data_IF_448050798480
#
_entry.id   IF_448050798480
#
_cell.length_a   1.000
_cell.length_b   1.000
_cell.length_c   1.000
_cell.angle_alpha   90.00
_cell.angle_beta   90.00
_cell.angle_gamma   90.00
#
_symmetry.space_group_name_H-M   'P 1'
#
loop_
_entity.id
_entity.type
_entity.pdbx_description
1 polymer ?
#
# COMPACT_ATOMS: atom_id res chain seq x y z
N UNK A 1 1.19 24.66 12.79
CA UNK A 1 0.69 23.35 12.03
C UNK A 1 0.33 23.62 10.74
N UNK A 2 -1.37 24.25 10.48
CA UNK A 2 -1.48 24.79 9.57
C UNK A 2 -0.74 24.84 7.98
N UNK A 3 0.32 25.68 8.01
CA UNK A 3 1.26 26.54 7.05
C UNK A 3 2.09 25.46 6.99
N UNK A 4 2.71 24.95 7.88
CA UNK A 4 3.51 23.86 7.84
C UNK A 4 3.08 22.37 6.84
N UNK A 5 2.12 22.04 7.00
CA UNK A 5 1.46 21.35 6.38
C UNK A 5 1.20 21.48 4.70
N UNK A 6 0.86 22.69 4.03
CA UNK A 6 0.88 23.41 3.09
C UNK A 6 2.35 23.70 2.53
N UNK A 7 3.23 24.21 3.03
CA UNK A 7 4.10 24.41 2.78
C UNK A 7 5.03 23.20 2.67
N UNK A 8 5.35 22.21 3.10
CA UNK A 8 5.64 20.55 2.65
C UNK A 8 5.02 19.54 1.94
N UNK A 9 3.81 19.94 1.39
CA UNK A 9 3.24 19.28 0.48
C UNK A 9 3.39 19.90 -1.29
N UNK A 10 3.32 21.31 -0.76
CA UNK A 10 3.81 22.07 -2.04
C UNK A 10 5.54 21.65 -2.93
N UNK A 11 5.94 21.55 -1.40
CA UNK A 11 7.72 21.49 -1.98
C UNK A 11 7.91 19.70 -2.11
N UNK A 12 7.01 18.81 -1.46
CA UNK A 12 7.44 17.37 -1.93
C UNK A 12 6.78 17.05 -3.35
N UNK A 13 5.67 18.13 -3.23
CA UNK A 13 4.78 18.15 -5.33
C UNK A 13 6.01 18.60 -6.13
N UNK A 14 6.53 19.81 -5.91
CA UNK A 14 7.71 20.04 -6.66
C UNK A 14 8.66 18.85 -6.91
N UNK A 15 9.26 18.45 -5.59
CA UNK A 15 10.29 17.20 -5.79
C UNK A 15 9.75 16.17 -6.47
N UNK A 16 8.77 15.95 -6.25
CA UNK A 16 8.08 14.56 -7.10
C UNK A 16 8.27 14.60 -8.61
N UNK A 17 7.48 15.97 -8.76
CA UNK A 17 7.24 16.35 -9.79
C UNK A 17 8.54 16.72 -10.83
N UNK A 18 9.54 16.85 -10.23
CA UNK A 18 11.27 17.21 -10.66
C UNK A 18 11.61 15.69 -10.68
N UNK A 19 11.84 14.86 -10.12
CA UNK A 19 12.20 13.14 -10.31
C UNK A 19 11.64 12.75 -11.11
N UNK A 20 10.36 12.98 -11.53
CA UNK A 20 9.14 12.04 -12.35
C UNK A 20 9.83 12.62 -14.00
N UNK A 21 9.90 14.04 -14.08
CA UNK A 21 10.64 14.36 -15.30
C UNK A 21 11.51 13.81 -15.40
N UNK A 22 12.98 14.23 -14.44
CA UNK A 22 14.03 13.18 -14.65
C UNK A 22 13.88 11.95 -14.81
N UNK A 23 13.18 11.23 -14.81
CA UNK A 23 13.15 9.79 -15.12
C UNK A 23 12.61 9.38 -16.22
N UNK A 24 11.27 10.58 -16.75
CA UNK A 24 10.88 10.39 -18.00
C UNK A 24 12.07 10.72 -19.07
N UNK A 25 13.13 11.94 -18.48
CA UNK A 25 14.16 12.59 -19.70
C UNK A 25 15.32 10.85 -19.90
N UNK A 26 15.57 10.18 -18.62
CA UNK A 26 16.05 9.09 -19.18
C UNK A 26 15.82 8.02 -19.76
N UNK A 27 14.73 7.76 -19.63
CA UNK A 27 14.48 6.89 -20.95
C UNK A 27 14.03 7.03 -22.25
N UNK A 28 15.52 7.03 -22.68
CA UNK A 28 15.48 6.89 -24.28
C UNK A 28 15.51 5.42 -23.90
N UNK A 29 14.85 4.61 -23.58
CA UNK A 29 14.78 3.00 -24.15
C UNK A 29 13.74 2.40 -25.33
N UNK A 30 14.20 1.57 -25.49
CA UNK A 30 13.66 1.03 -26.95
C UNK A 30 11.94 0.45 -27.04
N UNK A 31 11.28 0.67 -25.81
CA UNK A 31 9.60 0.54 -25.65
C UNK A 31 9.31 1.07 -26.92
N UNK A 32 9.45 1.80 -28.02
CA UNK A 32 8.72 2.72 -29.01
C UNK A 32 7.66 1.93 -29.81
N UNK A 33 7.64 0.42 -29.69
CA UNK A 33 6.94 -0.30 -29.98
C UNK A 33 5.48 -0.46 -29.52
N UNK A 34 5.29 -0.13 -27.74
CA UNK A 34 4.26 -0.18 -27.23
C UNK A 34 3.60 0.78 -27.27
N UNK A 35 4.40 2.38 -27.23
CA UNK A 35 3.97 3.25 -27.45
C UNK A 35 3.18 4.06 -29.04
N UNK A 36 3.53 3.26 -29.86
CA UNK A 36 2.82 3.24 -30.90
C UNK A 36 1.82 2.75 -31.62
N UNK A 37 0.95 1.68 -30.72
CA UNK A 37 0.14 0.72 -30.74
C UNK A 37 -1.18 1.29 -30.18
N UNK A 38 -2.00 2.07 -31.02
CA UNK A 38 -3.27 2.60 -30.84
C UNK A 38 -4.02 1.80 -30.45
N UNK A 39 -4.31 0.27 -30.34
CA UNK A 39 -5.07 -0.98 -29.90
C UNK A 39 -4.56 -0.96 -28.39
N UNK A 40 -3.18 -0.76 -28.26
CA UNK A 40 -3.11 -1.52 -26.83
C UNK A 40 -3.30 0.05 -25.98
N UNK A 41 -2.97 1.14 -26.88
CA UNK A 41 -3.12 2.63 -26.04
C UNK A 41 -4.99 2.77 -25.19
N UNK A 42 -6.08 2.23 -26.23
CA UNK A 42 -7.16 2.08 -26.10
C UNK A 42 -7.04 1.03 -25.20
N UNK A 43 -6.81 -0.13 -24.98
CA UNK A 43 -7.29 -1.28 -24.27
C UNK A 43 -6.69 -0.36 -22.53
N UNK A 44 -5.06 0.37 -22.53
CA UNK A 44 -5.13 0.50 -21.36
C UNK A 44 -6.13 2.23 -20.45
N UNK A 45 -6.36 2.40 -21.52
CA UNK A 45 -7.36 3.69 -21.61
C UNK A 45 -8.89 3.35 -21.09
N UNK A 46 -9.12 2.01 -21.34
CA UNK A 46 -10.55 1.73 -20.69
C UNK A 46 -10.16 0.95 -19.60
N UNK A 47 -8.82 0.06 -19.62
CA UNK A 47 -8.80 -0.46 -17.91
C UNK A 47 -8.82 0.66 -17.04
N UNK A 48 -7.77 2.01 -17.52
CA UNK A 48 -8.02 3.25 -16.52
C UNK A 48 -8.64 3.64 -16.16
N UNK A 49 -9.94 3.83 -16.96
CA UNK A 49 -11.24 4.64 -17.16
C UNK A 49 -11.92 3.77 -15.86
N UNK A 50 -12.13 2.27 -15.91
CA UNK A 50 -13.01 1.88 -14.69
C UNK A 50 -12.19 1.56 -13.51
N UNK A 51 -10.38 1.35 -13.94
CA UNK A 51 -10.13 1.61 -11.87
C UNK A 51 -9.70 2.50 -11.46
N UNK A 52 -9.62 3.49 -11.94
CA UNK A 52 -9.32 4.69 -11.12
C UNK A 52 -10.09 5.43 -10.10
N UNK A 53 -11.70 5.27 -10.72
CA UNK A 53 -12.34 5.90 -10.09
C UNK A 53 -12.72 4.69 -8.69
N UNK A 54 -12.56 3.67 -8.83
CA UNK A 54 -12.49 2.51 -7.71
C UNK A 54 -11.06 2.89 -6.72
N UNK A 55 -10.36 2.95 -7.30
CA UNK A 55 -8.67 3.61 -7.07
C UNK A 55 -8.93 4.90 -6.00
N UNK A 56 -9.51 5.90 -6.66
CA UNK A 56 -9.64 7.09 -5.68
C UNK A 56 -10.72 7.07 -4.71
N UNK A 57 -11.99 6.12 -5.13
CA UNK A 57 -12.96 5.85 -3.96
C UNK A 57 -11.97 5.40 -2.67
N UNK A 58 -11.38 3.82 -2.89
CA UNK A 58 -10.41 3.46 -1.68
C UNK A 58 -9.89 4.60 -1.20
N UNK A 59 -8.99 5.86 -1.53
CA UNK A 59 -8.24 6.51 -0.87
C UNK A 59 -8.76 7.55 -0.18
N UNK A 60 -10.08 7.68 -0.50
CA UNK A 60 -10.86 9.10 -0.06
C UNK A 60 -11.44 8.99 1.22
N UNK A 61 -11.06 7.81 1.92
CA UNK A 61 -11.50 6.95 3.51
C UNK A 61 -10.11 7.79 4.21
N UNK A 62 -9.10 6.97 3.82
CA UNK A 62 -7.69 7.50 4.31
C UNK A 62 -7.97 8.55 5.44
N UNK A 63 -8.26 9.62 5.22
CA UNK A 63 -7.75 10.85 5.88
C UNK A 63 -8.84 11.19 7.09
N UNK A 64 -10.10 10.94 6.94
CA UNK A 64 -11.07 11.22 8.22
C UNK A 64 -11.50 9.62 8.88
N UNK A 65 -10.93 8.67 8.23
CA UNK A 65 -11.78 7.33 9.24
C UNK A 65 -11.43 7.17 10.76
N UNK A 66 -10.44 7.61 11.21
CA UNK A 66 -10.22 7.93 12.79
C UNK A 66 -10.90 8.51 13.31
N UNK A 67 -10.94 10.19 12.63
CA UNK A 67 -11.87 11.24 13.03
C UNK A 67 -13.57 11.09 13.04
N UNK A 68 -14.01 9.85 12.18
CA UNK A 68 -15.26 9.81 11.89
C UNK A 68 -15.37 9.27 13.07
N UNK A 69 -15.24 8.26 13.35
CA UNK A 69 -15.07 7.51 14.88
C UNK A 69 -15.15 8.10 15.92
N UNK A 70 -14.27 9.45 16.27
CA UNK A 70 -13.94 9.92 17.29
C UNK A 70 -14.83 10.82 17.19
N UNK A 71 -15.65 11.53 16.14
CA UNK A 71 -16.81 12.29 16.03
C UNK A 71 -18.20 11.82 16.40
N UNK A 72 -18.70 10.59 16.45
CA UNK A 72 -19.14 9.57 16.87
C UNK A 72 -18.95 9.31 18.39
N UNK A 73 -17.88 9.81 18.79
CA UNK A 73 -17.79 9.86 20.45
C UNK A 73 -17.60 8.18 20.95
N UNK A 74 -17.09 7.96 20.30
CA UNK A 74 -16.64 6.13 20.69
C UNK A 74 -14.85 6.32 21.20
N UNK A 75 -14.59 5.91 21.95
CA UNK A 75 -13.67 5.66 22.79
C UNK A 75 -12.24 5.06 22.01
N UNK A 76 -11.12 5.22 22.42
CA UNK A 76 -10.16 5.01 21.56
C UNK A 76 -9.82 3.72 21.87
N UNK A 77 -10.47 2.93 22.35
CA UNK A 77 -10.32 1.09 22.58
C UNK A 77 -11.08 0.97 21.98
N UNK A 78 -12.80 1.27 21.53
CA UNK A 78 -13.90 0.76 20.63
C UNK A 78 -13.36 1.00 19.22
N UNK A 79 -12.41 2.14 18.80
CA UNK A 79 -11.61 2.36 17.52
C UNK A 79 -10.54 1.36 17.29
N UNK A 80 -10.01 1.39 18.60
CA UNK A 80 -9.24 0.01 18.18
C UNK A 80 -9.53 -1.42 18.04
N UNK A 81 -10.77 -1.70 18.40
CA UNK A 81 -11.14 -2.69 18.00
C UNK A 81 -11.83 -2.47 16.47
N UNK A 82 -11.97 -1.69 16.72
CA UNK A 82 -12.83 -1.68 14.53
C UNK A 82 -11.97 -1.58 14.27
N UNK A 83 -10.52 -1.17 14.23
CA UNK A 83 -9.86 -1.45 13.07
C UNK A 83 -9.25 -2.81 13.35
N UNK A 84 -8.74 -3.75 14.61
CA UNK A 84 -8.41 -4.68 14.55
C UNK A 84 -9.29 -5.99 13.82
N UNK A 85 -11.06 -5.62 13.93
CA UNK A 85 -11.49 -6.89 13.20
C UNK A 85 -11.80 -6.21 11.66
N UNK A 86 -11.25 -5.12 11.19
CA UNK A 86 -10.90 -5.01 9.67
C UNK A 86 -9.61 -5.90 9.03
N UNK A 87 -8.69 -5.63 10.28
CA UNK A 87 -7.39 -6.63 9.72
C UNK A 87 -7.96 -7.74 9.63
N UNK A 88 -8.47 -8.14 10.84
CA UNK A 88 -8.44 -9.76 10.54
C UNK A 88 -9.41 -10.36 9.68
N UNK A 89 -10.46 -9.31 9.34
CA UNK A 89 -11.29 -9.81 7.87
C UNK A 89 -10.17 -9.69 6.62
N UNK A 90 -9.38 -8.90 6.55
CA UNK A 90 -8.38 -8.56 5.47
C UNK A 90 -7.13 -9.82 5.50
N UNK A 91 -7.23 -10.54 6.58
CA UNK A 91 -6.56 -11.33 6.51
C UNK A 91 -7.30 -12.88 6.00
N UNK A 92 -8.58 -12.49 6.54
CA UNK A 92 -9.36 -13.80 6.68
C UNK A 92 -9.74 -13.62 4.67
N UNK A 93 -10.22 -12.62 4.23
CA UNK A 93 -10.30 -12.64 2.87
C UNK A 93 -9.20 -12.83 1.87
N UNK A 94 -8.04 -12.39 2.01
CA UNK A 94 -6.78 -12.65 1.83
C UNK A 94 -6.64 -14.32 1.40
N UNK A 95 -7.22 -15.24 2.49
CA UNK A 95 -6.87 -16.54 2.12
C UNK A 95 -8.08 -16.86 0.98
N UNK A 96 -8.92 -16.45 1.12
CA UNK A 96 -10.48 -16.75 -0.08
C UNK A 96 -10.11 -16.02 -1.02
N UNK A 97 -9.83 -14.96 -1.33
CA UNK A 97 -9.46 -13.96 -2.85
C UNK A 97 -9.36 -14.81 -3.86
N UNK A 98 -8.10 -15.63 -4.13
CA UNK A 98 -7.76 -16.10 -5.50
C UNK A 98 -8.58 -17.15 -5.80
N UNK A 99 -8.85 -17.92 -5.02
CA UNK A 99 -9.99 -19.21 -5.07
C UNK A 99 -11.41 -18.12 -5.69
N UNK A 100 -11.94 -17.46 -4.91
CA UNK A 100 -13.28 -16.90 -5.28
C UNK A 100 -13.17 -15.99 -6.56
N UNK A 101 -12.01 -15.66 -6.98
CA UNK A 101 -11.36 -14.96 -8.50
C UNK A 101 -12.04 -15.49 -9.26
N UNK A 102 -11.32 -17.00 -8.92
CA UNK A 102 -11.00 -17.92 -10.38
C UNK A 102 -12.48 -18.37 -10.29
N UNK A 103 -13.75 -18.51 -9.43
CA UNK A 103 -14.65 -19.07 -9.33
C UNK A 103 -15.98 -18.23 -10.06
N UNK A 104 -15.85 -17.10 -9.29
CA UNK A 104 -16.98 -15.85 -9.88
C UNK A 104 -16.67 -15.75 -11.29
N UNK A 105 -15.45 -14.99 -11.88
CA UNK A 105 -14.63 -14.85 -12.97
C UNK A 105 -14.09 -13.02 -11.89
N UNK A 106 -13.02 -12.63 -13.13
CA UNK A 106 -12.31 -11.54 -12.90
C UNK A 106 -13.17 -10.33 -12.46
N UNK A 107 -13.75 -10.50 -13.81
CA UNK A 107 -14.78 -9.02 -13.75
C UNK A 107 -15.70 -8.76 -12.69
N UNK A 108 -16.72 -10.21 -11.70
CA UNK A 108 -17.60 -9.87 -11.26
C UNK A 108 -16.81 -9.70 -10.13
N UNK A 109 -15.48 -10.12 -9.39
CA UNK A 109 -15.03 -9.77 -8.63
C UNK A 109 -14.58 -8.53 -8.32
N UNK A 110 -13.97 -7.85 -9.30
CA UNK A 110 -14.09 -6.27 -9.15
C UNK A 110 -15.42 -5.69 -8.97
N UNK A 111 -15.98 -6.22 -9.46
CA UNK A 111 -17.25 -5.70 -9.33
C UNK A 111 -18.34 -5.79 -8.02
N UNK A 112 -17.63 -7.52 -7.45
CA UNK A 112 -17.97 -7.34 -5.95
C UNK A 112 -16.98 -6.27 -5.15
N UNK A 113 -16.12 -6.18 -5.32
CA UNK A 113 -15.01 -5.23 -4.46
C UNK A 113 -15.73 -3.91 -4.51
N UNK A 114 -15.95 -3.37 -5.62
CA UNK A 114 -17.11 -2.31 -5.63
C UNK A 114 -18.17 -2.03 -5.02
N UNK A 115 -18.92 -3.21 -4.20
CA UNK A 115 -20.18 -3.13 -3.99
C UNK A 115 -20.11 -3.26 -2.28
N UNK A 116 -18.94 -4.45 -2.04
CA UNK A 116 -18.28 -4.21 -0.66
C UNK A 116 -18.24 -3.06 -0.39
N UNK A 117 -17.48 -2.22 -0.80
CA UNK A 117 -16.65 -0.70 -0.60
C UNK A 117 -17.50 0.15 -0.31
N UNK A 118 -18.97 0.16 -1.24
CA UNK A 118 -19.92 1.14 -1.40
C UNK A 118 -20.62 1.01 -0.02
N UNK A 119 -20.85 -0.44 0.13
CA UNK A 119 -21.73 -1.29 1.83
C UNK A 119 -20.77 -0.90 2.79
N UNK A 120 -19.66 -0.69 2.68
CA UNK A 120 -18.64 -0.15 3.80
C UNK A 120 -18.81 1.11 4.24
N UNK A 121 -18.74 1.90 2.99
CA UNK A 121 -19.21 3.63 3.15
C UNK A 121 -20.51 3.43 3.44
N UNK A 122 -21.40 3.12 3.63
CA UNK A 122 -22.74 3.02 3.81
C UNK A 122 -23.18 3.29 5.30
N UNK A 123 -22.48 1.96 5.21
CA UNK A 123 -22.33 1.47 7.26
C UNK A 123 -21.75 2.95 7.92
N UNK A 124 -20.78 3.12 7.35
CA UNK A 124 -19.59 4.74 7.63
C UNK A 124 -20.88 5.73 8.45
N UNK A 125 -22.16 5.90 7.53
CA UNK A 125 -23.08 6.85 8.10
C UNK A 125 -23.71 6.52 9.50
N UNK A 126 -23.71 5.37 9.91
CA UNK A 126 -24.40 4.69 11.02
C UNK A 126 -23.44 4.90 12.43
N UNK A 127 -24.29 5.28 13.31
CA UNK A 127 -23.60 5.65 15.09
C UNK A 127 -23.17 4.12 15.69
N UNK A 128 -24.09 3.56 15.20
CA UNK A 128 -24.16 2.21 15.53
C UNK A 128 -22.73 1.61 15.22
N UNK A 129 -22.75 0.91 16.69
CA UNK A 129 -21.40 0.52 16.85
C UNK A 129 -21.07 -0.64 16.17
N UNK A 130 -22.02 -1.78 16.35
CA UNK A 130 -22.21 -3.01 15.40
C UNK A 130 -22.60 -2.49 13.70
N UNK A 131 -22.92 -1.94 13.19
CA UNK A 131 -23.08 -1.48 12.22
C UNK A 131 -22.08 -0.92 11.55
N UNK A 132 -21.06 0.01 12.08
CA UNK A 132 -19.56 0.32 12.18
C UNK A 132 -18.31 -1.43 11.86
N UNK A 133 -18.63 -2.13 12.63
CA UNK A 133 -17.67 -3.15 12.59
C UNK A 133 -17.90 -4.12 11.50
N UNK A 134 -19.24 -4.17 11.44
CA UNK A 134 -19.66 -4.87 9.73
C UNK A 134 -18.92 -3.86 8.43
N UNK A 135 -19.44 -2.57 8.71
CA UNK A 135 -18.81 -1.93 7.75
C UNK A 135 -16.92 -1.95 7.53
N UNK A 136 -16.46 -2.36 8.75
CA UNK A 136 -15.33 -2.76 8.51
C UNK A 136 -14.57 -4.32 8.17
N UNK A 137 -15.69 -4.98 8.17
CA UNK A 137 -15.36 -6.46 7.98
C UNK A 137 -15.80 -6.72 6.39
N UNK A 138 -16.91 -5.55 6.16
CA UNK A 138 -16.88 -5.43 4.38
C UNK A 138 -15.77 -4.57 3.92
N UNK A 139 -15.10 -3.56 4.08
CA UNK A 139 -14.05 -3.00 3.79
C UNK A 139 -12.83 -4.05 3.89
N UNK A 140 -12.69 -5.03 5.17
CA UNK A 140 -11.28 -5.63 5.23
C UNK A 140 -11.25 -6.79 3.88
N UNK A 141 -12.51 -7.25 3.43
CA UNK A 141 -13.04 -8.12 2.41
C UNK A 141 -12.73 -7.43 1.13
N UNK A 142 -12.70 -5.99 1.11
CA UNK A 142 -12.52 -5.53 -0.29
C UNK A 142 -11.60 -4.55 -0.95
N UNK A 143 -10.76 -4.82 0.32
CA UNK A 143 -9.10 -4.91 0.24
C UNK A 143 -8.34 -5.94 -0.57
N UNK A 144 -8.82 -6.86 -0.33
CA UNK A 144 -8.18 -8.14 -0.92
C UNK A 144 -8.49 -8.60 -2.34
N UNK A 145 -9.64 -7.63 -2.65
CA UNK A 145 -10.46 -8.35 -4.01
C UNK A 145 -9.57 -6.89 -5.02
N UNK A 146 -9.55 -5.71 -4.61
CA UNK A 146 -8.64 -4.54 -5.69
C UNK A 146 -7.24 -4.69 -6.11
N UNK A 147 -6.64 -5.35 -5.21
CA UNK A 147 -5.20 -6.11 -5.48
C UNK A 147 -4.81 -6.87 -6.05
N UNK A 148 -5.88 -7.97 -5.71
CA UNK A 148 -5.85 -9.27 -6.63
C UNK A 148 -6.85 -8.83 -7.55
N UNK A 149 -8.32 -8.97 -7.96
CA UNK A 149 -8.74 -9.19 -9.11
C UNK A 149 -8.65 -8.03 -10.53
N UNK A 150 -8.37 -6.78 -10.41
CA UNK A 150 -7.75 -5.77 -11.28
C UNK A 150 -7.12 -6.10 -12.25
N UNK A 151 -5.73 -6.03 -11.36
CA UNK A 151 -4.44 -7.04 -12.07
C UNK A 151 -4.80 -7.83 -12.46
N UNK A 152 -5.22 -8.98 -11.92
CA UNK A 152 -5.24 -10.33 -13.01
C UNK A 152 -6.14 -10.22 -13.84
N UNK A 153 -7.30 -9.38 -13.85
CA UNK A 153 -8.26 -9.11 -14.98
C UNK A 153 -7.75 -8.53 -16.18
N UNK A 154 -6.61 -7.71 -16.16
CA UNK A 154 -5.84 -6.78 -16.62
C UNK A 154 -4.70 -7.39 -17.89
N UNK A 155 -4.22 -8.10 -16.89
CA UNK A 155 -2.94 -9.01 -17.34
C UNK A 155 -3.23 -10.65 -18.24
N UNK A 156 -4.82 -11.12 -17.80
CA UNK A 156 -5.45 -11.89 -18.95
C UNK A 156 -5.46 -11.34 -19.76
N UNK A 157 -5.94 -10.52 -20.07
CA UNK A 157 -7.15 -9.64 -21.21
C UNK A 157 -5.71 -9.25 -22.16
N UNK A 158 -4.89 -8.92 -21.23
CA UNK A 158 -3.28 -8.16 -22.88
C UNK A 158 -2.91 -9.49 -23.10
N UNK A 159 -2.68 -10.75 -22.29
CA UNK A 159 -2.48 -12.24 -22.96
C UNK A 159 -2.98 -12.95 -23.38
N UNK A 160 -4.24 -12.87 -23.23
CA UNK A 160 -4.86 -14.58 -23.77
C UNK A 160 -6.21 -13.56 -24.86
N UNK A 161 -6.44 -12.38 -24.39
CA UNK A 161 -7.73 -12.16 -25.31
C UNK A 161 -7.01 -11.07 -26.86
N UNK A 162 -5.86 -10.20 -26.17
CA UNK A 162 -5.53 -9.12 -27.21
C UNK A 162 -3.71 -9.48 -27.30
N UNK A 163 -3.64 -10.76 -27.02
CA UNK A 163 -2.41 -11.30 -27.74
C UNK A 163 -1.44 -10.24 -27.49
N UNK A 164 -0.69 -9.20 -27.01
CA UNK A 164 -0.13 -8.55 -26.73
C UNK A 164 1.12 -8.91 -26.16
N UNK A 165 2.14 -8.53 -26.56
CA UNK A 165 3.54 -9.22 -25.62
C UNK A 165 3.68 -9.36 -24.27
N UNK A 166 4.45 -9.84 -23.43
CA UNK A 166 4.25 -10.07 -21.80
C UNK A 166 4.74 -8.79 -21.61
N UNK A 167 5.94 -8.44 -22.37
CA UNK A 167 6.99 -7.84 -22.11
C UNK A 167 5.94 -6.39 -21.62
N UNK A 168 4.91 -5.89 -22.15
CA UNK A 168 4.36 -4.65 -22.32
C UNK A 168 3.30 -4.85 -20.48
N UNK A 169 3.55 -5.44 -20.15
CA UNK A 169 2.28 -5.37 -18.94
C UNK A 169 3.47 -4.30 -18.07
N UNK A 170 4.69 -5.00 -17.53
CA UNK A 170 5.49 -3.95 -16.61
C UNK A 170 5.24 -2.28 -17.11
N UNK A 171 5.24 -2.19 -18.04
CA UNK A 171 4.60 -0.62 -18.74
C UNK A 171 3.47 0.13 -18.00
N UNK A 172 2.15 -0.71 -18.17
CA UNK A 172 0.87 -0.65 -17.71
C UNK A 172 1.09 -0.34 -16.12
N UNK A 173 1.77 -1.70 -15.52
CA UNK A 173 1.31 -1.22 -14.22
C UNK A 173 2.61 -0.20 -13.11
N UNK A 174 3.52 -0.21 -14.02
CA UNK A 174 4.52 1.39 -13.25
C UNK A 174 3.51 2.83 -13.49
N UNK A 175 2.58 2.84 -14.93
CA UNK A 175 1.90 3.53 -15.13
C UNK A 175 0.79 3.75 -13.94
N UNK A 176 0.04 2.87 -13.59
CA UNK A 176 -0.48 2.11 -12.38
C UNK A 176 -0.14 2.75 -11.23
N UNK A 177 0.69 2.92 -10.94
CA UNK A 177 1.71 2.93 -9.51
C UNK A 177 2.14 4.22 -9.89
N UNK A 178 2.20 5.01 -10.61
CA UNK A 178 2.18 6.59 -10.57
C UNK A 178 0.75 7.64 -10.66
N UNK A 179 0.05 6.66 -11.31
CA UNK A 179 -1.27 7.44 -10.84
C UNK A 179 -2.07 6.84 -9.48
N UNK A 180 -1.62 6.22 -8.99
CA UNK A 180 -1.95 5.82 -7.67
C UNK A 180 -1.69 6.91 -7.03
N UNK A 181 -0.09 7.12 -6.74
CA UNK A 181 0.18 8.12 -6.31
C UNK A 181 -0.50 9.18 -6.23
N UNK A 182 -0.69 9.70 -7.87
CA UNK A 182 -1.49 11.03 -7.91
C UNK A 182 -2.84 11.41 -7.49
N UNK A 183 -3.47 9.96 -7.58
CA UNK A 183 -4.77 9.76 -7.20
C UNK A 183 -5.09 10.05 -5.44
N UNK A 184 -3.89 9.23 -5.03
CA UNK A 184 -3.96 9.07 -3.31
C UNK A 184 -3.93 10.79 -2.78
N UNK A 185 -2.98 11.81 -3.61
CA UNK A 185 -2.41 13.23 -3.07
C UNK A 185 -3.72 13.97 -3.08
N UNK A 186 -4.86 13.57 -4.45
CA UNK A 186 -5.69 14.37 -4.87
C UNK A 186 -7.19 13.78 -3.94
N UNK A 187 -6.91 12.52 -3.70
CA UNK A 187 -7.95 12.18 -2.49
C UNK A 187 -8.00 12.93 -1.19
N UNK A 188 -7.08 12.96 -1.41
CA UNK A 188 -6.77 13.70 0.57
C UNK A 188 -6.88 15.09 0.48
N UNK A 189 -5.99 16.17 -0.28
CA UNK A 189 -6.86 17.24 -0.98
C UNK A 189 -8.84 17.29 -1.20
N UNK A 190 -9.34 16.25 -1.54
CA UNK A 190 -10.84 16.61 -2.07
C UNK A 190 -11.52 16.02 -0.83
N UNK A 191 -10.87 15.07 0.49
CA UNK A 191 -11.41 14.82 1.38
C UNK A 191 -11.58 15.80 2.17
N UNK A 192 -9.84 16.89 2.59
CA UNK A 192 -10.18 18.16 3.01
C UNK A 192 -10.96 19.34 2.71
N UNK A 193 -11.41 18.91 1.43
CA UNK A 193 -12.09 20.40 0.92
C UNK A 193 -13.53 19.40 1.06
N UNK A 194 -13.57 18.64 0.98
CA UNK A 194 -15.72 17.89 1.77
C UNK A 194 -15.60 18.23 3.17
N UNK A 195 -14.58 17.86 3.85
CA UNK A 195 -14.99 17.47 5.38
C UNK A 195 -14.73 19.19 6.14
N UNK A 196 -13.13 19.79 5.79
CA UNK A 196 -13.03 21.23 6.85
C UNK A 196 -13.50 22.06 5.77
N UNK A 197 -13.01 22.54 4.41
CA UNK A 197 -13.55 23.73 3.59
C UNK A 197 -15.06 23.86 3.32
N UNK A 198 -15.76 22.84 2.97
CA UNK A 198 -17.27 22.82 2.71
C UNK A 198 -17.93 22.89 4.03
N UNK A 199 -17.30 22.32 5.49
CA UNK A 199 -17.56 22.14 6.55
C UNK A 199 -19.15 21.21 6.93
N UNK A 200 -18.72 19.74 5.70
CA UNK A 200 -19.14 18.78 5.55
C UNK A 200 -19.37 17.29 6.64
N UNK A 201 -18.06 17.65 7.21
CA UNK A 201 -17.40 16.76 8.50
C UNK A 201 -17.15 15.49 8.17
N UNK A 202 -16.84 14.60 8.76
CA UNK A 202 -15.84 13.58 8.29
C UNK A 202 -16.29 12.32 7.96
N UNK A 203 -17.92 12.03 7.56
CA UNK A 203 -18.35 11.44 6.75
C UNK A 203 -18.54 11.91 5.36
N UNK A 204 -18.21 13.14 4.89
CA UNK A 204 -18.46 13.94 3.74
C UNK A 204 -17.54 12.81 2.18
N UNK A 205 -16.24 12.62 3.09
CA UNK A 205 -15.23 11.88 1.88
C UNK A 205 -16.10 10.50 1.84
N UNK A 206 -16.57 9.84 2.33
CA UNK A 206 -16.94 8.99 2.27
C UNK A 206 -18.33 8.83 1.73
N UNK A 207 -19.41 9.78 1.56
CA UNK A 207 -20.19 10.07 0.70
C UNK A 207 -19.70 9.98 -0.70
N UNK A 208 -18.93 11.26 -1.11
CA UNK A 208 -18.24 11.15 -2.40
C UNK A 208 -17.78 9.85 -2.75
N UNK A 209 -17.14 9.21 -2.30
CA UNK A 209 -16.68 7.46 -2.88
C UNK A 209 -17.72 6.51 -3.26
N UNK A 210 -18.90 6.90 -2.94
CA UNK A 210 -20.20 5.91 -3.05
C UNK A 210 -20.32 5.92 -5.25
N UNK A 211 -20.69 7.82 -5.45
CA UNK A 211 -20.71 7.74 -6.85
C UNK A 211 -19.85 7.21 -7.86
N UNK A 212 -18.57 7.43 -7.41
CA UNK A 212 -17.44 7.16 -7.65
C UNK A 212 -17.26 5.12 -8.32
N UNK A 213 -17.57 4.57 -6.61
CA UNK A 213 -17.75 3.54 -7.07
C UNK A 213 -19.10 2.66 -8.07
N UNK A 214 -19.94 3.68 -7.81
CA UNK A 214 -21.15 3.09 -8.98
C UNK A 214 -20.57 3.51 -10.88
N UNK A 215 -20.08 4.21 -10.41
CA UNK A 215 -19.23 4.73 -11.76
C UNK A 215 -18.20 3.78 -12.39
N UNK A 216 -17.54 2.82 -11.51
CA UNK A 216 -16.57 2.51 -11.90
C UNK A 216 -17.37 0.95 -12.06
N UNK A 217 -18.61 0.59 -11.76
CA UNK A 217 -19.44 -0.22 -11.54
C UNK A 217 -19.85 -0.35 -13.08
N UNK A 218 -21.04 0.70 -13.58
CA UNK A 218 -20.70 0.94 -15.14
C UNK A 218 -20.24 0.92 -15.82
N UNK A 219 -19.24 1.51 -15.58
CA UNK A 219 -17.92 1.25 -16.93
C UNK A 219 -17.28 -0.04 -16.62
N UNK A 220 -17.25 -0.74 -16.02
CA UNK A 220 -16.81 -2.29 -16.21
C UNK A 220 -17.89 -2.96 -16.17
N UNK A 221 -19.07 -2.88 -16.23
CA UNK A 221 -20.47 -3.68 -16.99
C UNK A 221 -20.67 -3.56 -18.41
N UNK A 222 -20.59 -2.32 -18.83
CA UNK A 222 -20.38 -1.81 -20.28
C UNK A 222 -19.11 -2.36 -21.03
N UNK A 223 -17.62 -2.06 -20.45
CA UNK A 223 -16.27 -2.27 -21.03
C UNK A 223 -15.67 -3.54 -21.01
N UNK A 224 -16.17 -4.01 -20.16
CA UNK A 224 -15.12 -5.11 -19.52
C UNK A 224 -15.84 -6.35 -20.06
N UNK A 225 -15.28 -7.40 -20.66
CA UNK A 225 -15.62 -9.10 -20.68
C UNK A 225 -15.35 -9.62 -19.55
N UNK A 226 -16.34 -10.80 -19.49
CA UNK A 226 -16.12 -11.72 -18.22
C UNK A 226 -14.61 -12.68 -18.68
N UNK A 227 -13.55 -12.86 -18.09
CA UNK A 227 -12.84 -13.46 -18.12
C UNK A 227 -12.24 -14.77 -16.46
N UNK A 228 -12.37 -15.83 -16.92
CA UNK A 228 -12.02 -16.86 -15.64
C UNK A 228 -10.88 -17.27 -15.89
N UNK A 229 -10.03 -18.11 -14.46
CA UNK A 229 -8.69 -18.38 -13.89
C UNK A 229 -8.97 -19.67 -13.69
N UNK A 230 -8.13 -19.84 -13.81
CA UNK A 230 -7.94 -22.28 -13.15
C UNK A 230 -8.71 -21.63 -11.71
N UNK A 231 -9.30 -21.74 -11.15
CA UNK A 231 -9.49 -22.24 -9.46
C UNK A 231 -8.25 -23.39 -8.90
N UNK A 232 -7.67 -22.53 -8.34
CA UNK A 232 -6.56 -23.47 -7.42
C UNK A 232 -7.33 -24.20 -6.21
N UNK A 233 -6.68 -24.82 -5.57
CA UNK A 233 -7.67 -25.52 -4.40
C UNK A 233 -6.70 -24.60 -3.41
N UNK A 234 -7.51 -23.59 -2.36
CA UNK A 234 -6.81 -23.12 -0.99
C UNK A 234 -5.93 -23.99 -0.19
N UNK A 235 -6.59 -25.35 0.21
CA UNK A 235 -5.53 -25.90 1.01
C UNK A 235 -4.53 -26.49 0.07
N UNK A 236 -4.03 -26.41 -0.77
CA UNK A 236 -2.85 -27.07 -1.14
C UNK A 236 -2.01 -25.82 -1.28
N UNK A 237 -2.47 -24.56 -2.02
CA UNK A 237 -1.66 -23.27 -2.30
C UNK A 237 -1.57 -22.85 -0.75
N UNK A 238 -1.83 -23.12 0.07
CA UNK A 238 -1.23 -22.78 1.35
C UNK A 238 -0.51 -23.70 2.24
N UNK A 239 -0.53 -24.47 1.69
CA UNK A 239 0.08 -26.10 2.23
C UNK A 239 1.46 -25.65 1.73
N UNK A 240 1.69 -25.54 0.47
CA UNK A 240 3.09 -25.63 -0.18
C UNK A 240 3.43 -24.24 -0.01
N UNK A 241 3.19 -23.00 0.21
CA UNK A 241 3.29 -21.85 1.01
C UNK A 241 4.33 -22.06 2.23
N UNK A 242 3.73 -22.79 3.20
CA UNK A 242 4.00 -22.60 4.49
C UNK A 242 5.14 -23.94 4.31
N UNK A 243 5.46 -24.75 3.96
CA UNK A 243 6.29 -25.29 3.39
C UNK A 243 7.82 -24.73 2.49
N UNK A 244 7.34 -23.73 1.69
CA UNK A 244 8.29 -23.33 1.05
C UNK A 244 8.84 -22.25 1.97
N UNK A 245 7.82 -21.82 3.13
CA UNK A 245 8.43 -20.52 3.98
C UNK A 245 9.31 -21.25 4.85
N UNK A 246 8.94 -22.54 5.77
CA UNK A 246 9.60 -23.29 6.63
C UNK A 246 10.92 -23.72 5.81
N UNK A 247 11.35 -24.11 5.04
CA UNK A 247 12.76 -24.76 3.83
C UNK A 247 13.64 -23.92 4.00
N UNK A 248 13.04 -22.51 3.25
CA UNK A 248 14.08 -21.69 2.82
C UNK A 248 14.65 -20.38 3.89
N UNK A 249 15.48 -20.62 5.11
CA UNK A 249 15.83 -19.39 5.54
C UNK A 249 15.89 -17.72 4.98
N UNK A 250 15.56 -17.81 3.96
CA UNK A 250 16.00 -16.42 3.07
C UNK A 250 14.21 -16.18 2.90
N UNK A 251 13.69 -17.21 2.40
CA UNK A 251 11.91 -16.98 2.74
C UNK A 251 11.16 -16.33 4.03
N UNK A 252 12.01 -17.15 5.03
CA UNK A 252 11.84 -16.65 6.63
C UNK A 252 12.14 -15.45 7.12
N UNK A 253 13.04 -15.48 6.60
CA UNK A 253 13.66 -13.68 7.15
C UNK A 253 12.54 -12.73 6.35
N UNK A 254 12.82 -12.92 4.88
CA UNK A 254 12.23 -11.93 4.21
C UNK A 254 10.97 -11.79 4.82
N UNK A 255 9.81 -12.75 4.96
CA UNK A 255 8.69 -12.69 5.58
C UNK A 255 8.64 -11.77 7.03
N UNK A 256 9.88 -12.37 7.82
CA UNK A 256 9.99 -11.39 9.20
C UNK A 256 9.92 -10.28 8.99
N UNK A 257 10.83 -9.50 8.08
CA UNK A 257 11.49 -8.12 7.50
C UNK A 257 9.71 -7.14 6.87
N UNK A 258 9.01 -8.28 6.55
CA UNK A 258 7.59 -7.93 5.71
C UNK A 258 7.02 -7.93 7.21
N UNK A 259 6.81 -8.69 8.14
CA UNK A 259 5.70 -8.58 8.86
C UNK A 259 6.20 -7.73 10.08
N UNK A 260 7.36 -7.31 10.09
CA UNK A 260 7.70 -6.36 11.71
C UNK A 260 7.78 -4.91 10.70
N UNK A 261 8.30 -4.71 9.83
CA UNK A 261 7.58 -3.39 8.72
C UNK A 261 6.49 -3.01 8.60
N UNK A 262 5.74 -4.08 7.91
CA UNK A 262 4.56 -3.61 7.45
C UNK A 262 3.43 -3.49 8.84
N UNK A 263 3.59 -4.09 10.08
CA UNK A 263 2.76 -4.15 11.64
C UNK A 263 3.00 -2.92 12.05
N UNK A 264 4.16 -2.02 11.92
CA UNK A 264 4.76 -0.53 12.41
C UNK A 264 3.86 0.35 11.49
N UNK A 265 4.02 -0.16 9.83
CA UNK A 265 3.00 0.91 9.62
C UNK A 265 1.71 0.72 9.59
N UNK A 266 1.07 -0.12 9.97
CA UNK A 266 -0.59 -0.27 10.24
C UNK A 266 -0.78 0.43 12.01
N UNK A 267 0.27 0.46 12.53
CA UNK A 267 -0.11 0.96 13.83
C UNK A 267 0.17 2.45 13.61
N UNK A 268 1.11 2.87 12.50
CA UNK A 268 1.15 4.29 12.09
C UNK A 268 0.14 4.98 11.32
N UNK A 269 -0.43 4.15 10.61
CA UNK A 269 -2.18 4.32 10.45
C UNK A 269 -3.34 4.86 11.34
N UNK A 270 -2.96 4.18 12.25
CA UNK A 270 -3.68 4.18 13.65
C UNK A 270 -2.98 5.48 14.36
N UNK A 271 -2.19 5.93 14.80
CA UNK A 271 -1.73 6.94 15.61
C UNK A 271 -1.48 8.23 14.84
N UNK A 272 -1.36 8.21 13.67
CA UNK A 272 -0.97 9.58 13.03
C UNK A 272 -2.18 10.63 13.18
N UNK A 273 -3.29 9.94 12.79
CA UNK A 273 -4.77 10.84 13.46
C UNK A 273 -4.65 11.72 14.76
N UNK A 274 -4.70 10.71 16.16
CA UNK A 274 -4.77 11.48 17.39
C UNK A 274 -3.28 12.05 17.42
N UNK A 275 -2.48 12.05 17.21
CA UNK A 275 -0.96 12.45 17.57
C UNK A 275 -1.71 14.20 16.67
N UNK A 276 -2.10 14.12 15.64
CA UNK A 276 -2.26 15.53 14.75
C UNK A 276 -3.27 16.48 14.86
N UNK A 277 -4.20 15.61 15.21
CA UNK A 277 -5.61 16.39 15.06
C UNK A 277 -5.79 17.52 16.64
N UNK A 278 -5.32 17.21 17.77
CA UNK A 278 -5.04 18.00 18.35
C UNK A 278 -4.73 19.61 18.12
N UNK A 279 -3.93 19.50 17.40
CA UNK A 279 -3.45 20.78 16.95
C UNK A 279 -3.66 21.31 15.60
N UNK A 280 -4.95 20.97 15.19
CA UNK A 280 -5.75 21.42 14.23
C UNK A 280 -4.41 21.20 12.79
N UNK A 281 -4.71 20.06 12.95
CA UNK A 281 -3.72 19.88 11.72
C UNK A 281 -4.87 19.48 10.40
N UNK A 282 -4.67 20.41 9.20
CA UNK A 282 -6.17 19.98 8.19
C UNK A 282 -5.26 18.39 7.76
N UNK A 283 -6.01 17.55 8.47
CA UNK A 283 -6.19 15.74 8.23
C UNK A 283 -5.64 15.46 6.54
N UNK A 284 -6.45 16.03 5.91
CA UNK A 284 -6.32 15.51 4.31
C UNK A 284 -5.29 16.05 3.87
N UNK A 285 -5.25 17.68 4.15
CA UNK A 285 -3.62 18.11 3.44
C UNK A 285 -1.99 17.28 4.18
N UNK A 286 -2.35 17.28 5.50
CA UNK A 286 -1.32 16.38 6.02
C UNK A 286 -0.93 14.59 5.28
N UNK A 287 -2.48 13.95 4.97
CA UNK A 287 -2.45 12.89 4.16
C UNK A 287 -1.91 12.94 3.01
N UNK A 288 -2.51 14.22 2.13
CA UNK A 288 -2.04 14.38 0.84
C UNK A 288 -0.44 14.18 1.11
N UNK A 289 0.41 14.78 1.85
CA UNK A 289 1.77 15.14 2.25
C UNK A 289 2.43 13.83 2.32
N UNK A 290 2.02 13.07 3.04
CA UNK A 290 2.38 11.63 3.40
C UNK A 290 2.53 10.76 1.96
N UNK A 291 1.20 10.58 1.46
CA UNK A 291 1.17 10.25 -0.25
C UNK A 291 2.30 10.70 -1.15
N UNK A 292 2.53 12.12 -0.82
CA UNK A 292 3.96 13.06 -1.78
C UNK A 292 4.87 12.49 -1.37
N UNK A 293 5.15 12.47 -0.12
CA UNK A 293 6.52 11.06 0.81
C UNK A 293 6.87 10.16 0.10
N UNK A 294 5.35 8.90 0.31
CA UNK A 294 5.79 7.97 -0.28
C UNK A 294 5.89 8.06 -2.00
N UNK A 295 4.85 8.68 -2.90
CA UNK A 295 5.40 9.25 -3.80
C UNK A 295 6.60 9.20 -4.28
N UNK A 296 7.18 9.91 -3.83
CA UNK A 296 9.07 10.49 -4.07
C UNK A 296 9.58 9.68 -3.64
N UNK A 297 9.42 8.43 -2.55
CA UNK A 297 10.56 7.82 -2.36
C UNK A 297 10.15 6.61 -3.11
N UNK A 298 9.06 6.35 -4.10
CA UNK A 298 9.11 5.19 -5.14
C UNK A 298 9.75 5.50 -6.39
N UNK A 299 9.98 7.34 -6.75
CA UNK A 299 10.84 7.85 -7.22
C UNK A 299 12.58 7.69 -7.58
N UNK A 300 12.36 8.10 -6.33
CA UNK A 300 14.19 8.01 -5.77
C UNK A 300 14.28 6.43 -5.79
N UNK A 301 13.57 5.52 -5.42
CA UNK A 301 13.67 4.27 -5.78
C UNK A 301 14.32 3.34 -7.28
N UNK A 302 12.87 3.97 -7.94
CA UNK A 302 13.87 4.26 -9.50
C UNK A 302 14.81 4.39 -9.91
N UNK A 303 14.87 5.84 -9.45
CA UNK A 303 16.43 6.54 -10.02
C UNK A 303 17.71 5.76 -9.53
N UNK A 304 17.40 5.37 -7.63
CA UNK A 304 18.68 4.79 -7.20
C UNK A 304 19.13 3.40 -7.82
N UNK A 305 18.20 2.61 -8.10
CA UNK A 305 18.27 1.37 -8.96
C UNK A 305 18.91 1.66 -10.32
N UNK A 306 18.46 3.19 -10.98
CA UNK A 306 18.80 3.16 -12.66
C UNK A 306 20.44 2.52 -13.21
N UNK A 307 20.53 2.59 -13.90
CA UNK A 307 21.89 2.45 -14.87
C UNK A 307 23.23 3.45 -14.44
N UNK A 308 22.60 4.64 -13.98
CA UNK A 308 23.55 5.46 -13.61
C UNK A 308 23.67 5.17 -12.00
N UNK A 309 23.13 4.37 -10.94
CA UNK A 309 23.48 4.21 -10.03
C UNK A 309 23.84 3.02 -9.29
N UNK A 310 23.24 2.37 -9.90
CA UNK A 310 23.18 0.92 -10.19
C UNK A 310 23.18 0.42 -8.08
N UNK A 311 22.34 0.96 -7.59
CA UNK A 311 21.84 0.77 -6.08
C UNK A 311 21.34 -0.68 -6.13
N UNK A 312 21.72 -1.35 -4.87
CA UNK A 312 21.17 -3.05 -5.31
C UNK A 312 19.63 -2.52 -4.49
N UNK A 313 18.53 -2.93 -4.50
CA UNK A 313 17.57 -2.89 -3.70
C UNK A 313 17.67 -3.23 -2.54
N UNK A 314 18.59 -4.11 -1.82
CA UNK A 314 18.80 -4.81 -0.83
C UNK A 314 19.34 -3.76 0.20
N UNK A 315 20.08 -2.81 -0.25
CA UNK A 315 20.86 -1.49 0.19
C UNK A 315 19.69 -0.51 0.66
N UNK A 316 18.51 -0.26 -0.78
CA UNK A 316 17.89 0.28 -0.12
C UNK A 316 16.47 -0.26 0.74
N UNK A 317 16.71 -1.57 0.87
CA UNK A 317 15.23 -2.28 2.06
C UNK A 317 16.02 -1.78 3.24
N UNK A 318 17.65 -1.80 3.73
CA UNK A 318 18.16 -1.57 4.56
C UNK A 318 18.26 0.10 5.66
N UNK A 319 18.00 0.74 4.30
CA UNK A 319 18.25 2.35 4.27
C UNK A 319 16.39 2.67 4.82
N UNK A 320 15.41 2.01 4.44
CA UNK A 320 13.98 2.42 4.57
C UNK A 320 13.87 1.48 5.49
N UNK A 321 14.47 0.66 6.12
CA UNK A 321 13.97 0.30 7.97
C UNK A 321 14.81 1.14 8.61
N UNK A 322 15.98 1.75 8.81
CA UNK A 322 17.00 2.55 9.08
C UNK A 322 16.09 3.90 9.57
N UNK A 323 15.35 4.61 8.35
CA UNK A 323 14.71 5.79 8.42
C UNK A 323 13.33 5.90 9.26
N UNK A 324 12.64 4.46 9.12
CA UNK A 324 11.46 4.21 10.07
C UNK A 324 12.11 4.07 11.17
N UNK A 325 13.17 3.33 11.97
CA UNK A 325 13.81 3.31 13.66
C UNK A 325 13.97 4.67 14.08
N UNK A 326 14.83 5.42 12.91
CA UNK A 326 15.07 6.54 13.18
C UNK A 326 13.84 7.45 13.94
N UNK A 327 12.68 7.90 12.43
CA UNK A 327 11.38 8.47 13.04
C UNK A 327 10.41 7.50 13.71
N UNK A 328 11.00 6.87 14.52
CA UNK A 328 9.71 5.72 15.63
C UNK A 328 10.85 6.20 17.09
N UNK A 329 11.87 6.39 16.99
CA UNK A 329 12.67 7.16 17.66
C UNK A 329 12.70 8.32 18.04
N UNK A 330 12.41 9.97 17.22
CA UNK A 330 11.53 10.54 17.00
C UNK A 330 10.39 10.71 17.62
N UNK A 331 9.77 10.17 16.88
CA UNK A 331 8.20 10.15 17.64
C UNK A 331 8.09 10.05 19.43
N UNK A 332 9.01 8.96 19.57
CA UNK A 332 9.41 8.68 20.86
C UNK A 332 9.40 10.04 21.76
N UNK A 333 9.85 10.89 21.73
CA UNK A 333 10.52 11.70 22.40
C UNK A 333 9.60 12.26 21.55
N UNK A 334 9.04 13.33 20.81
CA UNK A 334 8.32 13.74 20.29
C UNK A 334 6.50 14.37 20.80
N UNK A 335 6.29 13.10 21.48
CA UNK A 335 4.99 12.68 21.59
C UNK A 335 5.29 12.08 23.58
N UNK A 336 6.36 12.76 24.03
CA UNK A 336 5.99 13.07 25.32
C UNK A 336 5.16 13.25 26.35
N UNK A 337 4.90 13.06 27.47
CA UNK A 337 4.06 13.98 27.96
C UNK A 337 4.00 15.11 28.58
N UNK A 338 3.23 16.45 28.57
CA UNK A 338 4.07 17.51 28.72
C UNK A 338 4.92 18.21 27.55
N UNK A 339 5.50 17.64 26.81
CA UNK A 339 6.81 18.36 25.53
C UNK A 339 5.99 17.94 24.34
N UNK A 340 4.68 17.72 24.01
CA UNK A 340 4.36 17.54 22.98
C UNK A 340 4.88 18.13 21.42
N UNK A 341 5.28 17.54 20.28
CA UNK A 341 6.28 18.71 19.53
C UNK A 341 5.61 18.44 18.14
N UNK A 342 4.31 18.72 17.70
CA UNK A 342 3.16 18.12 16.75
C UNK A 342 3.98 18.67 15.14
N UNK A 343 5.50 19.10 14.97
CA UNK A 343 5.77 19.94 13.82
C UNK A 343 7.00 18.96 13.84
N UNK A 344 7.79 17.98 15.29
CA UNK A 344 8.84 17.33 14.82
C UNK A 344 7.84 16.16 14.49
N UNK A 345 6.73 15.65 15.01
CA UNK A 345 5.64 13.67 15.06
C UNK A 345 5.20 14.33 13.43
N UNK A 346 4.91 15.37 12.91
CA UNK A 346 4.69 15.39 11.17
C UNK A 346 5.53 15.09 10.62
N UNK A 347 6.87 15.73 10.77
CA UNK A 347 8.12 14.99 10.06
C UNK A 347 8.52 13.58 10.09
N UNK A 348 8.51 13.07 11.03
CA UNK A 348 8.61 12.11 11.46
C UNK A 348 7.81 10.91 10.88
N UNK A 349 6.34 11.59 10.55
CA UNK A 349 5.36 10.91 9.88
C UNK A 349 5.66 11.03 8.45
N UNK A 350 6.16 12.10 8.27
CA UNK A 350 6.58 12.09 6.54
C UNK A 350 7.74 11.19 6.13
N UNK A 351 8.95 11.08 6.60
CA UNK A 351 10.00 10.12 6.73
C UNK A 351 9.74 8.72 7.08
N UNK A 352 8.64 8.18 8.05
CA UNK A 352 8.11 7.00 7.66
C UNK A 352 7.79 6.83 6.19
N UNK A 353 6.79 7.85 5.77
CA UNK A 353 6.47 7.18 4.42
C UNK A 353 6.98 7.63 3.07
N UNK A 354 8.08 8.47 2.89
CA UNK A 354 9.09 8.32 2.19
C UNK A 354 9.65 7.05 2.41
N UNK A 355 10.45 6.43 3.18
CA UNK A 355 10.91 5.24 3.53
C UNK A 355 9.75 3.75 3.38
N UNK A 356 8.13 3.96 3.08
CA UNK A 356 7.52 3.04 2.80
C UNK A 356 7.24 3.31 0.98
N UNK A 357 7.64 4.34 0.73
CA UNK A 357 7.86 4.46 -1.06
C UNK A 357 9.41 4.18 -1.56
N UNK A 358 10.25 3.82 -0.84
CA UNK A 358 11.78 3.05 -0.99
C UNK A 358 11.51 1.57 -0.88
N UNK A 359 10.57 0.99 0.24
CA UNK A 359 10.32 -0.40 1.09
C UNK A 359 9.77 -1.28 -0.09
N UNK A 360 8.81 -0.59 -0.50
CA UNK A 360 7.44 -1.31 -1.07
C UNK A 360 7.93 -2.17 -2.54
N UNK A 361 8.75 -1.55 -3.10
CA UNK A 361 8.98 -1.44 -4.77
C UNK A 361 10.53 -2.26 -4.75
N UNK A 362 11.74 -2.11 -3.29
CA UNK A 362 12.28 -3.08 -3.06
C UNK A 362 12.24 -4.41 -2.07
N UNK A 363 10.59 -4.37 -1.65
CA UNK A 363 10.47 -5.39 -1.11
C UNK A 363 9.66 -6.63 -2.28
N UNK A 364 9.17 -5.87 -3.09
CA UNK A 364 8.52 -6.32 -4.21
C UNK A 364 9.42 -7.19 -5.06
N UNK A 365 11.00 -6.49 -5.75
CA UNK A 365 11.56 -7.27 -6.40
C UNK A 365 12.10 -8.45 -5.01
N UNK A 366 12.72 -8.50 -3.98
CA UNK A 366 13.25 -9.13 -3.86
C UNK A 366 11.96 -10.58 -3.09
N UNK A 367 11.07 -10.34 -3.60
CA UNK A 367 9.84 -11.52 -3.20
C UNK A 367 9.96 -11.85 -4.99
N UNK A 368 9.50 -11.52 -5.67
CA UNK A 368 9.96 -11.77 -7.19
C UNK A 368 11.54 -12.68 -7.37
N UNK A 369 12.08 -12.46 -6.87
CA UNK A 369 13.76 -13.39 -6.82
C UNK A 369 13.76 -14.71 -5.76
N UNK A 370 13.07 -14.47 -4.59
CA UNK A 370 13.18 -15.69 -3.81
C UNK A 370 12.13 -16.66 -3.72
N UNK A 371 11.05 -16.32 -4.09
CA UNK A 371 9.72 -16.73 -4.08
C UNK A 371 9.59 -17.73 -5.05
N UNK A 372 9.55 -18.54 -5.19
CA UNK A 372 8.99 -19.09 -6.60
C UNK A 372 7.77 -19.19 -7.38
N UNK A 373 7.43 -18.80 -8.55
CA UNK A 373 5.71 -17.92 -8.70
C UNK A 373 4.78 -18.90 -8.17
N UNK A 374 4.94 -20.09 -8.83
CA UNK A 374 3.91 -21.01 -8.25
C UNK A 374 3.13 -21.12 -6.34
N UNK A 375 4.70 -20.75 -5.77
CA UNK A 375 4.41 -20.78 -4.31
C UNK A 375 4.23 -19.23 -4.13
N UNK A 376 4.36 -18.14 -4.69
CA UNK A 376 4.24 -16.68 -3.93
C UNK A 376 2.64 -16.68 -3.34
N UNK A 377 1.40 -16.47 -3.84
CA UNK A 377 0.40 -16.14 -3.64
C UNK A 377 0.44 -16.89 -2.01
N UNK A 378 0.91 -18.61 -2.07
CA UNK A 378 0.43 -19.14 -0.65
C UNK A 378 1.68 -18.54 0.62
N UNK A 379 3.04 -18.31 0.54
CA UNK A 379 3.55 -17.24 0.78
C UNK A 379 3.31 -15.85 1.42
N UNK A 380 2.81 -15.43 0.33
CA UNK A 380 2.28 -14.21 0.95
C UNK A 380 1.07 -14.35 1.73
N UNK A 381 -0.12 -15.11 1.80
CA UNK A 381 -0.85 -14.99 2.43
C UNK A 381 -0.49 -15.53 4.12
N UNK A 382 0.37 -16.49 4.31
CA UNK A 382 1.19 -16.93 5.38
C UNK A 382 2.08 -15.24 6.01
N UNK A 383 2.76 -14.21 5.44
CA UNK A 383 3.47 -13.34 5.63
C UNK A 383 2.42 -12.23 6.55
N UNK A 384 0.70 -12.40 5.67
CA UNK A 384 -0.17 -11.62 6.20
C UNK A 384 -0.33 -11.95 7.85
N UNK A 385 -0.34 -12.96 7.96
CA UNK A 385 -0.83 -13.74 9.18
C UNK A 385 0.27 -13.00 10.85
N UNK A 386 1.19 -13.25 10.83
CA UNK A 386 2.44 -12.16 12.09
C UNK A 386 1.83 -10.80 11.74
N UNK A 387 2.08 -10.30 10.10
CA UNK A 387 1.98 -8.49 10.06
C UNK A 387 0.67 -8.09 10.89
N UNK A 388 -0.58 -9.11 11.10
CA UNK A 388 -1.80 -8.41 11.33
C UNK A 388 -1.80 -8.87 12.90
N UNK A 389 -1.26 -9.65 13.20
CA UNK A 389 -1.64 -10.41 14.81
C UNK A 389 -0.63 -9.26 15.74
N UNK A 390 0.74 -8.91 15.18
CA UNK A 390 1.60 -7.87 15.72
C UNK A 390 0.44 -6.34 15.80
N UNK A 391 0.27 -6.10 14.94
CA UNK A 391 -0.49 -4.90 14.67
C UNK A 391 -1.96 -4.81 15.23
N UNK A 392 -2.77 -6.05 15.42
CA UNK A 392 -3.53 -6.17 16.12
C UNK A 392 -3.07 -6.37 17.62
N UNK A 393 -2.70 -6.99 18.11
CA UNK A 393 -1.81 -7.24 19.43
C UNK A 393 -1.00 -5.63 19.56
N UNK A 394 -0.61 -5.13 19.05
CA UNK A 394 0.18 -3.82 19.41
C UNK A 394 -1.23 -2.61 19.98
N UNK A 395 -2.15 -2.51 18.76
CA UNK A 395 -3.43 -1.52 19.14
C UNK A 395 -4.36 -2.21 20.15
N UNK A 396 -3.85 -3.35 20.52
CA UNK A 396 -4.84 -4.13 21.66
C UNK A 396 -4.27 -3.52 23.19
N UNK A 397 -3.13 -3.61 22.81
CA UNK A 397 -2.13 -3.06 24.46
C UNK A 397 -2.45 -1.92 24.39
N UNK A 398 -1.97 -0.90 23.75
CA UNK A 398 -2.67 0.48 23.39
C UNK A 398 -3.83 0.78 24.07
N UNK A 399 -4.60 0.16 24.13
CA UNK A 399 -6.19 0.07 25.06
C UNK A 399 -6.28 -0.04 26.29
N UNK A 400 -5.19 -1.05 26.81
CA UNK A 400 -4.96 -0.89 28.60
C UNK A 400 -4.07 -0.07 28.86
N UNK A 401 -3.49 0.75 28.40
CA UNK A 401 -2.16 2.00 28.57
C UNK A 401 -3.09 3.18 29.10
N UNK A 402 -2.83 4.10 29.62
CA UNK A 402 -3.21 5.42 29.70
C UNK A 402 -2.66 6.05 28.65
N UNK A 403 -3.48 7.25 27.93
CA UNK A 403 -3.37 7.53 26.44
C UNK A 403 -2.22 8.36 26.09
N UNK A 404 -1.76 9.27 27.14
CA UNK A 404 -0.89 9.62 26.79
C UNK A 404 0.71 9.40 26.95
N UNK A 405 0.77 8.67 28.11
CA UNK A 405 1.90 7.37 27.91
C UNK A 405 1.46 6.33 27.07
N UNK A 406 1.05 5.63 27.10
CA UNK A 406 0.47 4.93 26.01
C UNK A 406 0.72 4.80 24.50
N UNK A 407 0.96 6.20 23.93
CA UNK A 407 0.88 6.61 22.42
C UNK A 407 2.73 6.32 22.38
N UNK A 408 3.25 6.86 23.20
CA UNK A 408 4.46 6.86 23.38
C UNK A 408 5.13 5.51 24.00
N UNK A 409 5.29 4.82 24.35
CA UNK A 409 5.22 3.57 24.87
C UNK A 409 4.95 2.64 23.49
N UNK A 410 3.95 3.04 22.92
CA UNK A 410 3.62 2.14 21.75
C UNK A 410 4.79 2.72 20.20
N UNK A 411 4.98 3.81 20.36
CA UNK A 411 6.15 4.38 19.76
C UNK A 411 7.44 3.97 19.85
N UNK A 412 7.97 3.87 21.43
CA UNK A 412 8.72 2.91 21.37
C UNK A 412 9.09 1.67 21.32
N UNK A 413 7.99 0.75 21.09
CA UNK A 413 7.91 -0.47 21.23
C UNK A 413 7.78 -0.99 19.82
N UNK A 414 7.51 -0.18 18.56
CA UNK A 414 7.35 0.04 17.20
C UNK A 414 8.66 0.14 16.88
N UNK A 415 9.77 1.05 17.49
CA UNK A 415 11.23 1.33 17.41
C UNK A 415 12.12 -0.14 17.74
N UNK A 416 11.81 -0.69 18.67
CA UNK A 416 11.90 -2.26 19.52
C UNK A 416 11.66 -3.33 18.01
N UNK A 417 11.08 -3.28 17.22
CA UNK A 417 9.87 -4.06 16.18
C UNK A 417 11.10 -3.79 15.18
N UNK A 418 11.41 -2.59 14.87
CA UNK A 418 12.46 -2.38 13.83
C UNK A 418 13.71 -2.16 13.95
N UNK A 419 14.29 -2.45 15.43
CA UNK A 419 15.45 -3.45 15.27
C UNK A 419 15.52 -4.53 15.12
N UNK A 420 14.87 -5.22 15.43
CA UNK A 420 14.27 -6.65 15.26
C UNK A 420 14.47 -6.86 13.35
N UNK A 421 13.48 -6.11 12.62
CA UNK A 421 13.38 -5.87 11.55
C UNK A 421 14.93 -5.45 10.31
N UNK A 422 15.69 -4.73 11.51
CA UNK A 422 16.70 -4.43 10.66
C UNK A 422 17.99 -5.39 10.99
N UNK A 423 18.00 -5.84 12.19
CA UNK A 423 19.10 -7.48 12.61
C UNK A 423 18.41 -8.05 11.06
N UNK A 424 16.97 -8.63 11.04
CA UNK A 424 16.77 -9.66 9.86
C UNK A 424 17.19 -9.38 8.68
N UNK A 425 17.24 -7.91 7.96
CA UNK A 425 17.72 -7.69 6.92
C UNK A 425 19.60 -7.67 6.87
N UNK A 426 19.81 -7.48 8.29
CA UNK A 426 21.54 -7.69 7.85
C UNK A 426 21.63 -9.35 8.08
N UNK A 427 21.39 -9.95 8.86
CA UNK A 427 20.88 -11.64 8.39
C UNK A 427 20.72 -12.04 7.12
N UNK A 428 20.18 -11.84 6.42
CA UNK A 428 19.44 -11.86 4.86
C UNK A 428 20.53 -11.03 4.25
N UNK A 429 20.59 -10.18 4.61
CA UNK A 429 21.92 -9.51 3.96
C UNK A 429 23.07 -10.71 3.69
N UNK A 430 23.74 -11.04 4.64
CA UNK A 430 24.83 -12.10 5.08
C UNK A 430 24.51 -13.16 4.17
N UNK A 431 23.37 -13.63 4.03
CA UNK A 431 23.29 -15.23 3.58
C UNK A 431 23.10 -14.97 1.79
N UNK A 432 22.67 -13.52 1.27
CA UNK A 432 22.37 -13.54 -0.20
C UNK A 432 23.36 -12.51 -1.01
N UNK A 433 24.78 -11.90 0.01
CA UNK A 433 25.89 -11.31 -0.73
C UNK A 433 26.44 -11.78 -1.41
N UNK A 434 27.04 -13.43 -1.57
CA UNK A 434 27.57 -14.64 -2.78
C UNK A 434 26.52 -14.32 -3.38
N UNK A 435 25.28 -14.49 -3.82
CA UNK A 435 24.28 -14.76 -4.79
C UNK A 435 24.18 -14.12 -6.19
N UNK A 436 24.76 -14.75 -7.04
CA UNK A 436 24.98 -13.20 -8.44
C UNK A 436 23.04 -13.46 -8.58
N UNK A 437 22.48 -14.23 -8.52
CA UNK A 437 20.90 -14.31 -9.42
C UNK A 437 20.19 -13.02 -8.31
N UNK A 438 21.05 -12.54 -7.33
CA UNK A 438 19.79 -11.38 -6.63
C UNK A 438 20.47 -9.87 -6.94
N UNK A 439 21.70 -9.85 -7.70
CA UNK A 439 22.16 -8.18 -8.61
C UNK A 439 20.85 -8.26 -9.57
N UNK A 440 20.93 -7.00 -9.77
CA UNK A 440 20.50 -6.61 -10.84
C UNK A 440 21.41 -6.74 -12.42
N UNK A 441 20.40 -7.11 -13.29
CA UNK A 441 21.50 -7.54 -14.33
C UNK A 441 22.23 -6.32 -14.76
N UNK A 442 23.63 -6.61 -14.83
CA UNK A 442 24.72 -5.57 -15.61
C UNK A 442 24.15 -5.72 -16.90
N UNK A 443 24.31 -5.02 -17.65
CA UNK A 443 23.85 -4.75 -19.14
C UNK A 443 24.94 -5.16 -19.88
N UNK A 444 25.79 -5.90 -19.72
CA UNK A 444 26.80 -6.47 -20.80
C UNK A 444 26.54 -7.97 -20.36
N UNK A 445 25.67 -8.28 -21.45
CA UNK A 445 25.79 -9.93 -22.40
C UNK A 445 25.02 -9.74 -23.26
N UNK A 446 24.98 -8.76 -24.27
CA UNK A 446 24.50 -9.36 -25.66
C UNK A 446 26.11 -10.12 -26.03
N UNK A 447 25.60 -11.08 -26.65
CA UNK A 447 26.34 -12.11 -26.87
C UNK A 447 27.09 -11.50 -28.35
N UNK A 448 28.06 -10.82 -27.92
CA UNK A 448 28.72 -10.54 -29.81
C UNK A 448 28.63 -11.71 -30.63
N UNK A 449 27.80 -11.39 -31.32
CA UNK A 449 27.66 -11.99 -33.00
C UNK A 449 29.21 -12.16 -33.67
N UNK A 450 28.76 -13.81 -33.53
CA UNK A 450 30.19 -14.09 -34.56
C UNK A 450 29.71 -14.92 -35.26
N UNK A 451 29.35 -14.56 -36.49
CA UNK A 451 29.73 -15.88 -37.49
C UNK A 451 29.14 -17.15 -37.92
N UNK A 452 28.23 -16.84 -38.63
CA UNK A 452 28.56 -17.75 -40.24
C UNK A 452 26.91 -17.64 -40.44
#
# INVERSE_FOLDING_TARGET
MLVTAYLVLVGLLALWAVLEFSACHSKNSPTNNSLGNPAFKRFQHDFFRAYFPALAADWLQGPYLYKLYQHYHFLEGQIAIIYVCGFGATVLSGLISAPLTGRLGRRKSCILFSLLLAGCYVCKLSQDYFVLLTGRVLGGFSSSLLFSSFESWYAHEHTEHHDFPAEWLPHTFSQVATWNGAIAIVAGVTANACAEWLGLGPASPSVLAVPLLGLSIALMFREWDENRGQSSSISRSCGDGLRCLLRDRRVLLLGAIQALFESVVYIFIFLWTPVLDPYNTPLGIAFSGFMAASATGSSLYRLATSKKYHLQPMHILCLSVLMVFFSLFMLTFSTAPGQERPTESFLAFLLIELACGLYFPAMSFLRRRLIPEKEQTGVMNWFRVPLNLIAGLGLLVLHVSDYQSGTRNMFSLCAVTMLLALLSVVALFSMVRNDSDLRMPSSETEPSGSEI
#
